data_IF_817650222371
#
_entry.id   IF_817650222371
#
_cell.length_a   1.000
_cell.length_b   1.000
_cell.length_c   1.000
_cell.angle_alpha   90.00
_cell.angle_beta   90.00
_cell.angle_gamma   90.00
#
_symmetry.space_group_name_H-M   'P 1'
#
loop_
_entity.id
_entity.type
_entity.pdbx_description
1 polymer ?
#
# COMPACT_ATOMS: atom_id res chain seq x y z
N UNK A 1 10.35 38.26 23.31
CA UNK A 1 9.73 37.73 22.07
C UNK A 1 10.52 37.57 21.21
N UNK A 2 10.93 36.26 19.78
CA UNK A 2 10.39 35.15 20.38
C UNK A 2 11.20 34.25 19.65
N UNK A 3 10.74 33.05 19.96
CA UNK A 3 11.45 31.42 19.75
C UNK A 3 11.60 31.44 17.95
N UNK A 4 13.05 30.78 17.45
CA UNK A 4 12.50 30.48 15.99
C UNK A 4 11.79 29.14 15.62
N UNK A 5 10.40 29.73 15.59
CA UNK A 5 9.38 28.43 14.64
C UNK A 5 10.09 27.72 13.45
N UNK A 6 10.97 27.00 14.14
CA UNK A 6 11.56 25.58 12.90
C UNK A 6 10.79 24.69 13.12
N UNK A 7 9.42 24.97 12.49
CA UNK A 7 8.21 24.23 11.88
C UNK A 7 9.30 22.91 11.21
N UNK A 8 9.50 21.87 12.58
CA UNK A 8 10.30 20.76 11.72
C UNK A 8 9.39 20.09 10.46
N UNK A 9 9.35 20.07 9.50
CA UNK A 9 8.78 19.24 8.53
C UNK A 9 8.95 17.90 9.01
N UNK A 10 8.08 16.86 9.22
CA UNK A 10 8.30 15.76 9.92
C UNK A 10 8.16 14.68 8.68
N UNK A 11 9.62 14.03 8.30
CA UNK A 11 9.66 12.95 6.93
C UNK A 11 8.87 12.01 7.66
N UNK A 12 8.57 11.68 8.60
CA UNK A 12 8.04 10.01 9.06
C UNK A 12 6.36 9.80 8.04
N UNK A 13 5.91 11.21 8.22
CA UNK A 13 4.47 11.02 7.69
C UNK A 13 4.66 10.66 6.37
N UNK A 14 5.79 11.52 4.88
CA UNK A 14 5.45 11.32 4.21
C UNK A 14 6.27 9.70 3.77
N UNK A 15 7.25 9.30 4.39
CA UNK A 15 7.46 7.88 4.19
C UNK A 15 6.43 6.64 4.32
N UNK A 16 5.44 6.87 5.20
CA UNK A 16 4.68 5.95 5.83
C UNK A 16 3.25 6.34 4.39
N UNK A 17 3.40 7.41 3.58
CA UNK A 17 2.19 7.53 2.69
C UNK A 17 2.76 6.96 1.76
N UNK A 18 4.12 7.20 1.58
CA UNK A 18 4.52 7.09 0.31
C UNK A 18 4.70 5.07 0.08
N UNK A 19 5.10 4.75 1.29
CA UNK A 19 5.06 2.85 1.76
C UNK A 19 3.67 2.58 1.14
N UNK A 20 2.09 3.25 2.12
CA UNK A 20 1.27 2.27 1.84
C UNK A 20 0.78 2.68 0.72
N UNK A 21 1.33 3.60 -0.47
CA UNK A 21 1.13 4.39 -1.76
C UNK A 21 1.79 2.77 -2.76
N UNK A 22 2.78 2.75 -2.22
CA UNK A 22 3.67 1.36 -3.02
C UNK A 22 2.93 0.43 -2.78
N UNK A 23 2.55 -0.39 -1.86
CA UNK A 23 1.93 -1.60 -1.20
C UNK A 23 0.64 -1.77 -2.03
N UNK A 24 -0.27 -0.58 -2.17
CA UNK A 24 -1.94 -0.73 -2.58
C UNK A 24 -1.53 -0.43 -3.93
N UNK A 25 -0.19 -0.06 -4.68
CA UNK A 25 -0.13 -0.17 -6.15
C UNK A 25 0.33 -1.98 -6.31
N UNK A 26 1.31 -2.06 -5.96
CA UNK A 26 1.29 -3.84 -5.88
C UNK A 26 0.55 -4.89 -5.81
N UNK A 27 -0.44 -4.70 -4.84
CA UNK A 27 -1.23 -5.25 -4.78
C UNK A 27 -2.59 -5.67 -5.89
N UNK A 28 -2.92 -4.06 -6.00
CA UNK A 28 -3.50 -4.29 -7.24
C UNK A 28 -3.38 -4.91 -8.40
N UNK A 29 -1.34 -5.00 -8.60
CA UNK A 29 -0.76 -5.43 -9.76
C UNK A 29 -1.42 -6.91 -9.80
N UNK A 30 -0.91 -7.58 -8.94
CA UNK A 30 -0.74 -9.23 -8.20
C UNK A 30 -2.52 -9.65 -8.55
N UNK A 31 -3.45 -8.65 -8.07
CA UNK A 31 -5.09 -8.97 -8.19
C UNK A 31 -5.02 -8.94 -9.72
N UNK A 32 -4.86 -7.93 -10.14
CA UNK A 32 -4.98 -8.10 -11.68
C UNK A 32 -4.47 -9.50 -12.51
N UNK A 33 -3.43 -9.74 -11.93
CA UNK A 33 -2.42 -10.81 -12.47
C UNK A 33 -2.98 -12.02 -12.28
N UNK A 34 -3.07 -12.21 -10.99
CA UNK A 34 -3.53 -13.34 -10.97
C UNK A 34 -5.18 -13.86 -11.22
N UNK A 35 -5.83 -12.65 -11.37
CA UNK A 35 -7.57 -12.95 -11.44
C UNK A 35 -7.13 -12.58 -13.60
N UNK A 36 -6.16 -12.74 -14.21
CA UNK A 36 -5.72 -13.06 -15.83
C UNK A 36 -5.15 -14.12 -16.02
N UNK A 37 -4.88 -15.45 -14.82
CA UNK A 37 -4.67 -16.30 -15.05
C UNK A 37 -5.59 -18.20 -15.48
N UNK A 38 -6.92 -17.56 -15.50
CA UNK A 38 -7.91 -18.18 -15.87
C UNK A 38 -8.02 -19.10 -14.67
N UNK A 39 -8.01 -18.72 -13.51
CA UNK A 39 -8.14 -19.57 -12.11
C UNK A 39 -10.12 -19.50 -11.62
N UNK A 40 -10.46 -20.20 -10.99
CA UNK A 40 -11.87 -20.29 -10.71
C UNK A 40 -12.23 -19.06 -9.83
N UNK A 41 -11.32 -19.30 -8.69
CA UNK A 41 -10.92 -17.92 -8.06
C UNK A 41 -11.22 -16.85 -8.20
N UNK A 42 -12.20 -15.89 -8.14
CA UNK A 42 -11.24 -14.44 -7.91
C UNK A 42 -11.05 -13.80 -6.80
N UNK A 43 -10.04 -13.28 -6.86
CA UNK A 43 -9.00 -12.56 -5.94
C UNK A 43 -9.56 -11.00 -5.73
N UNK A 44 -10.41 -10.63 -4.56
CA UNK A 44 -10.58 -9.39 -4.42
C UNK A 44 -10.10 -8.79 -3.64
N UNK A 45 -9.40 -8.78 -2.39
CA UNK A 45 -7.81 -8.35 -1.82
C UNK A 45 -6.78 -9.69 -1.35
N UNK A 46 -5.33 -8.95 -1.82
CA UNK A 46 -4.57 -10.31 -2.27
C UNK A 46 -4.03 -10.83 -0.40
N UNK A 47 -4.60 -9.78 0.22
CA UNK A 47 -3.80 -9.53 1.47
C UNK A 47 -4.60 -11.12 2.56
N UNK A 48 -6.14 -10.77 2.10
CA UNK A 48 -7.25 -11.55 2.75
C UNK A 48 -7.53 -13.51 2.19
N UNK A 49 -7.70 -12.84 0.63
CA UNK A 49 -7.87 -14.31 0.12
C UNK A 49 -6.67 -15.08 -0.22
N UNK A 50 -5.64 -14.85 0.26
CA UNK A 50 -4.28 -15.74 0.05
C UNK A 50 -4.22 -16.47 1.25
N UNK A 51 -4.79 -15.81 2.38
CA UNK A 51 -4.53 -16.21 3.69
C UNK A 51 -4.03 -17.55 4.34
N UNK A 52 -5.14 -18.10 3.57
CA UNK A 52 -5.38 -19.60 3.79
C UNK A 52 -4.37 -20.73 3.36
N UNK A 53 -3.26 -20.18 2.28
CA UNK A 53 -2.93 -20.84 1.40
C UNK A 53 -4.01 -21.37 0.21
#
# INVERSE_FOLDING_TARGET
>A
NGLPSHSKHLPAVNEFVLEETLVSREEKSFRMWINSLGNSIYINNIFEDVRNG
#
